data_IF_381244652976
#
_entry.id   IF_381244652976
#
_cell.length_a   1.000
_cell.length_b   1.000
_cell.length_c   1.000
_cell.angle_alpha   90.00
_cell.angle_beta   90.00
_cell.angle_gamma   90.00
#
_symmetry.space_group_name_H-M   'P 1'
#
loop_
_entity.id
_entity.type
_entity.pdbx_description
1 polymer ?
#
# COMPACT_ATOMS: atom_id res chain seq x y z
N UNK A 1 0.78 -6.39 14.59
CA UNK A 1 -0.81 -7.21 13.73
C UNK A 1 -0.43 -8.18 12.86
N UNK A 2 -0.60 -9.35 13.68
CA UNK A 2 -0.84 -10.71 12.71
C UNK A 2 -0.98 -11.50 11.64
N UNK A 3 -2.23 -9.80 10.98
CA UNK A 3 -2.72 -10.38 9.95
C UNK A 3 -3.19 -9.28 8.97
N UNK A 4 -2.77 -9.04 7.52
CA UNK A 4 -3.11 -7.95 6.54
C UNK A 4 -4.71 -8.12 6.30
N UNK A 5 -5.95 -8.91 7.10
CA UNK A 5 -7.03 -8.70 7.21
C UNK A 5 -7.56 -7.79 8.37
N UNK A 6 -8.75 -6.61 8.14
CA UNK A 6 -8.73 -6.02 9.21
C UNK A 6 -9.84 -7.53 10.51
N UNK A 7 -10.23 -7.28 11.75
CA UNK A 7 -11.03 -8.18 12.16
C UNK A 7 -12.69 -7.48 11.48
N UNK A 8 -12.79 -5.92 11.74
CA UNK A 8 -13.58 -5.37 10.90
C UNK A 8 -13.34 -3.84 10.51
N UNK A 9 -14.03 -3.49 9.24
CA UNK A 9 -13.95 -2.11 8.66
C UNK A 9 -14.69 -0.98 9.50
N UNK A 10 -15.86 -1.05 10.13
CA UNK A 10 -16.26 -0.39 11.05
C UNK A 10 -16.52 -0.83 12.50
N UNK A 11 -16.47 0.49 13.36
CA UNK A 11 -16.34 0.49 14.72
C UNK A 11 -17.37 -0.65 15.19
N UNK A 12 -17.18 -1.65 16.37
CA UNK A 12 -15.78 -1.43 17.17
C UNK A 12 -14.72 -2.69 16.65
N UNK A 13 -14.38 -2.05 15.91
CA UNK A 13 -13.54 -2.86 15.03
C UNK A 13 -13.29 -4.35 15.24
N UNK A 14 -14.25 -5.10 15.42
CA UNK A 14 -13.91 -6.77 15.84
C UNK A 14 -14.49 -7.66 15.28
N UNK A 15 -14.03 -8.89 14.99
CA UNK A 15 -14.73 -9.94 14.90
C UNK A 15 -15.31 -10.40 15.78
N UNK A 16 -17.50 -10.55 15.18
CA UNK A 16 -17.91 -10.91 16.27
C UNK A 16 -18.19 -12.69 16.92
N UNK A 17 -17.02 -13.32 15.98
CA UNK A 17 -17.07 -14.61 15.56
C UNK A 17 -16.15 -15.13 16.61
N UNK A 18 -14.44 -14.25 16.71
CA UNK A 18 -13.52 -14.54 16.88
C UNK A 18 -12.96 -14.06 18.26
N UNK A 19 -14.32 -13.19 18.90
CA UNK A 19 -13.97 -12.32 19.83
C UNK A 19 -12.59 -11.48 19.67
N UNK A 20 -12.13 -11.31 18.75
CA UNK A 20 -10.80 -10.62 18.43
C UNK A 20 -11.14 -9.17 17.93
N UNK A 21 -9.93 -7.93 18.27
CA UNK A 21 -10.89 -6.89 18.01
C UNK A 21 -9.40 -5.89 17.85
N UNK A 22 -8.99 -4.85 16.92
CA UNK A 22 -8.03 -4.17 16.71
C UNK A 22 -7.65 -3.62 18.24
N UNK A 23 -6.56 -4.05 19.00
CA UNK A 23 -5.90 -3.16 19.96
C UNK A 23 -5.30 -1.99 19.30
N UNK A 24 -5.48 -1.12 20.63
CA UNK A 24 -6.04 0.44 20.78
C UNK A 24 -6.39 1.25 19.75
N UNK A 25 -7.71 0.71 19.65
CA UNK A 25 -8.76 0.70 18.84
C UNK A 25 -10.35 0.90 19.89
N UNK A 26 -10.10 0.81 21.63
CA UNK A 26 -10.85 0.46 22.28
C UNK A 26 -12.51 1.46 21.96
N UNK A 27 -11.97 3.00 21.57
CA UNK A 27 -12.48 3.56 21.58
C UNK A 27 -13.03 4.47 20.14
N UNK A 28 -14.48 4.64 20.31
CA UNK A 28 -14.91 5.03 18.58
C UNK A 28 -16.48 5.23 18.90
N UNK A 29 -16.48 5.71 17.33
CA UNK A 29 -17.95 5.55 17.88
C UNK A 29 -18.92 5.07 16.42
N UNK A 30 -20.12 4.15 16.48
CA UNK A 30 -21.11 3.44 15.85
C UNK A 30 -20.70 4.08 14.55
N UNK A 31 -20.76 3.16 13.07
CA UNK A 31 -20.21 3.38 11.74
C UNK A 31 -19.00 4.24 11.48
N UNK A 32 -17.87 4.35 12.57
CA UNK A 32 -16.72 5.08 12.53
C UNK A 32 -15.61 4.05 11.27
N UNK A 33 -15.41 4.40 10.36
CA UNK A 33 -14.47 4.01 9.62
C UNK A 33 -13.21 3.63 9.47
N UNK A 34 -12.53 2.11 9.95
CA UNK A 34 -11.39 1.80 10.13
C UNK A 34 -9.99 3.43 9.14
N UNK A 35 -10.11 2.98 8.22
CA UNK A 35 -9.58 3.95 7.41
C UNK A 35 -9.68 5.35 7.85
N UNK A 36 -10.61 5.96 8.13
CA UNK A 36 -10.75 7.02 8.52
C UNK A 36 -9.96 7.42 10.00
N UNK A 37 -10.41 6.28 10.96
CA UNK A 37 -9.80 6.16 12.33
C UNK A 37 -8.44 6.05 11.91
N UNK A 38 -7.65 5.46 11.44
CA UNK A 38 -6.38 5.37 11.11
C UNK A 38 -5.41 6.84 10.88
N UNK A 39 -6.64 7.23 9.78
CA UNK A 39 -5.86 8.46 8.99
C UNK A 39 -5.79 9.45 10.41
N UNK A 40 -6.84 9.97 11.59
CA UNK A 40 -6.99 10.43 12.15
C UNK A 40 -6.10 10.66 13.78
N UNK A 41 -5.57 9.40 13.62
CA UNK A 41 -4.72 9.09 14.97
C UNK A 41 -3.30 9.23 14.39
N UNK A 42 -2.97 8.96 12.97
CA UNK A 42 -1.56 9.25 12.58
C UNK A 42 -1.95 10.76 12.48
N UNK A 43 -2.37 11.77 11.53
CA UNK A 43 -2.62 13.26 12.06
C UNK A 43 -2.33 13.71 13.26
N UNK A 44 -2.88 13.19 14.41
CA UNK A 44 -3.24 13.20 16.16
C UNK A 44 -1.42 13.29 16.12
N UNK A 45 -0.75 11.87 15.54
CA UNK A 45 0.75 11.45 15.89
C UNK A 45 1.39 12.63 15.40
N UNK A 46 1.23 13.20 14.20
CA UNK A 46 2.37 14.04 13.32
C UNK A 46 1.58 15.27 13.83
N UNK A 47 0.77 15.92 14.67
CA UNK A 47 0.81 17.25 15.13
C UNK A 47 1.68 17.56 16.72
N UNK A 48 1.72 15.76 17.22
CA UNK A 48 2.33 15.93 18.27
C UNK A 48 3.97 16.09 18.21
N UNK A 49 4.13 15.13 17.31
CA UNK A 49 5.69 15.06 16.72
C UNK A 49 6.35 15.87 16.10
N UNK A 50 5.53 16.93 15.57
CA UNK A 50 6.06 17.81 14.40
C UNK A 50 7.27 18.68 14.56
N UNK A 51 7.92 19.24 15.93
CA UNK A 51 8.60 19.43 16.49
C UNK A 51 9.98 18.63 16.39
N UNK A 52 10.32 17.44 16.36
CA UNK A 52 10.95 16.77 16.19
C UNK A 52 11.27 15.76 15.07
N UNK A 53 12.14 14.97 14.71
CA UNK A 53 12.42 14.26 13.99
C UNK A 53 11.20 12.43 14.21
N UNK A 54 10.53 12.13 13.18
CA UNK A 54 9.62 11.05 13.08
C UNK A 54 9.38 10.11 12.24
N UNK A 55 9.52 8.87 12.53
CA UNK A 55 8.85 7.89 11.43
C UNK A 55 7.42 7.22 11.65
N UNK A 56 6.76 7.40 11.19
CA UNK A 56 5.00 6.98 10.55
C UNK A 56 5.25 6.09 9.53
N UNK A 57 4.46 5.23 9.92
CA UNK A 57 4.30 3.85 8.93
C UNK A 57 3.14 3.46 9.44
N UNK A 58 1.89 4.17 8.38
CA UNK A 58 0.55 4.20 8.31
C UNK A 58 0.11 2.68 6.98
N UNK A 59 0.04 1.65 8.09
CA UNK A 59 -0.47 0.42 7.27
C UNK A 59 -2.18 0.67 7.33
N UNK A 60 -2.66 1.18 6.23
CA UNK A 60 -3.87 0.75 6.09
C UNK A 60 -4.59 -0.58 5.72
N UNK A 61 -5.53 -1.19 6.16
CA UNK A 61 -5.52 -2.74 5.98
C UNK A 61 -6.60 -2.12 4.42
N UNK A 62 -7.39 -1.22 4.21
CA UNK A 62 -7.73 -1.05 2.60
C UNK A 62 -6.55 -0.92 1.44
N UNK A 63 -7.13 -1.53 0.73
CA UNK A 63 -8.27 -1.97 0.05
C UNK A 63 -8.87 -3.63 0.22
N UNK A 64 -7.84 -4.09 1.23
CA UNK A 64 -8.27 -5.60 1.59
C UNK A 64 -10.24 -5.87 1.63
N UNK A 65 -10.16 -7.58 1.50
CA UNK A 65 -11.33 -8.41 2.07
C UNK A 65 -11.16 -8.33 3.48
N UNK A 66 -12.21 -8.06 4.15
CA UNK A 66 -13.67 -8.58 3.35
C UNK A 66 -14.23 -6.82 2.56
N UNK A 67 -14.43 -6.93 1.38
CA UNK A 67 -15.25 -5.53 1.01
C UNK A 67 -15.84 -4.91 1.47
N UNK A 68 -15.99 -4.06 2.30
CA UNK A 68 -16.69 -2.84 3.13
C UNK A 68 -16.40 -1.45 3.13
N UNK A 69 -17.39 -0.38 2.63
CA UNK A 69 -17.00 1.12 2.96
C UNK A 69 -17.99 1.80 3.26
N UNK A 70 -17.89 2.95 3.08
CA UNK A 70 -18.75 3.72 3.72
C UNK A 70 -20.24 3.69 2.36
N UNK A 71 -21.69 3.40 2.97
CA UNK A 71 -22.85 3.37 2.22
C UNK A 71 -22.54 4.25 1.08
N UNK A 72 -22.32 5.94 1.58
CA UNK A 72 -22.85 6.43 0.68
C UNK A 72 -21.55 7.30 -0.66
N UNK A 73 -20.87 6.17 -0.62
CA UNK A 73 -19.15 6.10 -1.47
C UNK A 73 -19.87 4.79 -2.25
N UNK A 74 -20.72 3.53 -1.80
CA UNK A 74 -20.99 2.38 -2.53
C UNK A 74 -21.90 2.62 -3.21
N UNK A 75 -22.94 3.86 -3.28
CA UNK A 75 -24.30 4.46 -3.39
C UNK A 75 -23.94 5.18 -5.33
N UNK A 76 -22.49 5.85 -4.93
CA UNK A 76 -21.76 6.86 -5.94
C UNK A 76 -21.27 5.67 -6.68
N UNK A 77 -20.59 4.39 -6.74
CA UNK A 77 -20.45 3.70 -7.57
C UNK A 77 -21.30 3.14 -8.20
N UNK A 78 -22.30 2.88 -7.58
CA UNK A 78 -23.52 1.95 -8.15
C UNK A 78 -24.24 2.60 -8.93
N UNK A 79 -23.94 3.84 -9.66
CA UNK A 79 -24.94 4.81 -10.25
C UNK A 79 -23.59 4.97 -11.40
N UNK A 80 -22.77 4.51 -11.52
CA UNK A 80 -21.25 4.77 -12.47
C UNK A 80 -21.44 3.55 -13.02
N UNK A 81 -21.65 3.86 -14.72
CA UNK A 81 -21.42 3.15 -15.83
C UNK A 81 -19.85 2.15 -15.27
N UNK A 82 -20.02 0.85 -15.43
CA UNK A 82 -19.18 -0.09 -15.16
C UNK A 82 -18.11 -0.24 -15.96
N UNK A 83 -17.05 0.09 -16.10
CA UNK A 83 -15.79 -0.48 -16.56
C UNK A 83 -15.81 -1.61 -17.33
N UNK A 84 -14.57 -1.67 -18.27
CA UNK A 84 -14.38 -3.17 -18.52
C UNK A 84 -13.71 -4.52 -17.73
N UNK A 85 -12.77 -3.50 -17.25
CA UNK A 85 -11.76 -4.11 -16.49
C UNK A 85 -12.07 -4.16 -14.47
N UNK A 86 -12.72 -3.45 -14.44
CA UNK A 86 -13.05 -3.06 -12.95
C UNK A 86 -14.72 -2.38 -13.13
N UNK A 87 -15.24 -3.63 -12.17
CA UNK A 87 -16.61 -3.33 -12.26
C UNK A 87 -17.68 -3.52 -10.33
N UNK A 88 -16.87 -3.50 -9.57
CA UNK A 88 -17.16 -3.78 -8.41
C UNK A 88 -17.16 -2.41 -7.37
N UNK A 89 -18.29 -1.90 -7.54
CA UNK A 89 -18.57 -0.87 -6.68
C UNK A 89 -17.96 -0.51 -5.36
N UNK A 90 -17.94 -1.49 -4.28
CA UNK A 90 -17.74 -1.39 -3.29
C UNK A 90 -15.88 -1.52 -3.07
N UNK A 91 -15.25 -1.97 -3.69
CA UNK A 91 -13.96 -2.26 -4.23
C UNK A 91 -13.53 -0.29 -4.48
N UNK A 92 -14.27 0.05 -5.17
CA UNK A 92 -13.90 1.27 -6.15
C UNK A 92 -14.57 2.52 -4.85
N UNK A 93 -15.23 1.88 -4.07
CA UNK A 93 -15.56 3.04 -2.97
C UNK A 93 -14.41 3.38 -1.69
N UNK A 94 -14.12 2.00 -1.13
CA UNK A 94 -12.63 1.48 -0.68
C UNK A 94 -11.50 2.44 -1.44
N UNK A 95 -11.22 2.36 -2.30
CA UNK A 95 -10.20 2.85 -3.27
C UNK A 95 -10.57 4.09 -3.06
N UNK A 96 -11.75 5.24 -2.93
CA UNK A 96 -12.28 6.60 -2.86
C UNK A 96 -11.68 7.22 -1.61
N UNK A 97 -12.22 6.09 -0.80
CA UNK A 97 -11.48 6.46 0.63
C UNK A 97 -10.49 6.72 1.59
N UNK A 98 -9.66 5.88 0.35
CA UNK A 98 -8.20 5.48 0.96
C UNK A 98 -7.49 6.89 -0.13
N UNK A 99 -7.99 7.14 -1.26
CA UNK A 99 -7.54 8.29 -1.87
C UNK A 99 -7.83 9.95 -0.96
N UNK A 100 -8.78 9.69 -0.52
CA UNK A 100 -9.46 10.81 0.24
C UNK A 100 -8.59 10.84 1.37
N UNK A 101 -8.07 9.80 2.22
CA UNK A 101 -7.66 9.52 3.35
C UNK A 101 -5.71 10.24 3.01
N UNK A 102 -5.69 9.72 2.26
CA UNK A 102 -4.09 10.07 1.60
C UNK A 102 -3.98 11.41 1.60
N UNK A 103 -5.39 12.12 0.81
CA UNK A 103 -5.13 13.57 0.80
C UNK A 103 -5.11 14.48 1.92
N UNK A 104 -6.20 13.76 3.15
CA UNK A 104 -5.88 14.29 4.23
C UNK A 104 -4.82 14.21 5.16
N UNK A 105 -3.94 13.15 4.98
CA UNK A 105 -2.38 13.59 5.76
C UNK A 105 -1.69 14.18 4.72
N UNK A 106 -2.00 14.59 3.69
CA UNK A 106 -0.75 15.35 2.61
C UNK A 106 -1.30 16.98 2.85
N UNK A 107 -2.80 17.36 3.05
CA UNK A 107 -3.03 18.35 3.75
C UNK A 107 -2.71 19.01 5.34
N UNK A 108 -2.51 17.91 6.15
CA UNK A 108 -1.80 17.62 7.60
C UNK A 108 -0.79 18.33 7.69
N UNK A 109 0.04 17.55 6.72
CA UNK A 109 1.53 17.77 6.82
C UNK A 109 1.42 19.27 6.42
N UNK A 110 0.80 19.65 4.87
CA UNK A 110 0.91 20.68 4.52
C UNK A 110 0.48 22.01 5.60
N UNK A 111 -0.50 22.00 6.54
CA UNK A 111 -1.10 22.73 7.74
C UNK A 111 -0.18 22.88 8.67
N UNK A 112 0.40 21.65 8.61
CA UNK A 112 1.63 21.93 10.21
C UNK A 112 2.84 22.47 9.74
N UNK A 113 3.23 22.87 8.77
CA UNK A 113 4.32 23.42 8.13
C UNK A 113 5.31 22.60 7.76
N UNK A 114 5.48 21.11 7.88
CA UNK A 114 6.12 19.75 7.68
C UNK A 114 6.49 19.98 6.70
N UNK A 115 5.97 19.88 5.12
CA UNK A 115 6.34 19.46 4.47
C UNK A 115 7.62 19.57 3.37
N UNK A 116 8.12 20.76 3.95
CA UNK A 116 9.66 21.04 3.07
C UNK A 116 10.92 19.98 3.53
N UNK A 117 10.65 19.51 4.85
CA UNK A 117 11.38 18.47 6.04
C UNK A 117 10.64 16.97 5.84
N UNK A 118 9.66 16.65 5.01
CA UNK A 118 9.54 15.60 5.46
C UNK A 118 8.75 14.87 3.84
N UNK A 119 9.14 13.21 3.98
CA UNK A 119 9.12 12.63 2.81
C UNK A 119 7.98 11.62 2.82
N UNK A 120 7.15 11.81 2.06
CA UNK A 120 5.48 10.64 2.25
C UNK A 120 6.05 9.63 0.93
N UNK A 121 5.72 8.50 1.36
CA UNK A 121 5.68 7.83 0.23
C UNK A 121 4.62 6.67 0.50
N UNK A 122 4.22 6.27 -0.95
CA UNK A 122 2.95 5.63 -1.20
C UNK A 122 3.24 4.66 -1.59
N UNK A 123 2.91 3.14 -1.42
CA UNK A 123 3.14 1.98 -1.71
C UNK A 123 2.55 1.03 -1.28
N UNK A 124 2.02 -0.15 -2.08
CA UNK A 124 1.51 -0.99 -1.71
C UNK A 124 1.77 -2.33 -1.73
N UNK A 125 1.37 -2.97 -1.37
CA UNK A 125 2.17 -4.22 -0.55
C UNK A 125 2.37 -5.72 -2.13
N UNK A 126 1.20 -6.18 -2.70
CA UNK A 126 1.13 -6.46 -3.81
C UNK A 126 -0.16 -6.08 -4.58
N UNK A 127 -0.04 -6.86 -5.67
CA UNK A 127 -0.85 -6.62 -6.77
C UNK A 127 -2.14 -6.66 -6.63
N UNK A 128 -3.76 -6.27 -6.93
CA UNK A 128 -4.73 -6.54 -7.03
C UNK A 128 -5.19 -7.69 -7.11
N UNK A 129 -6.20 -8.40 -5.99
CA UNK A 129 -6.71 -9.91 -6.22
C UNK A 129 -8.18 -9.99 -7.08
N UNK A 130 -7.32 -10.97 -8.05
CA UNK A 130 -7.77 -10.96 -9.18
C UNK A 130 -10.09 -11.34 -9.29
N UNK A 131 -10.22 -12.43 -8.09
CA UNK A 131 -11.84 -11.87 -7.62
C UNK A 131 -12.41 -10.73 -7.21
N UNK A 132 -11.89 -9.78 -6.88
CA UNK A 132 -12.31 -8.35 -7.00
C UNK A 132 -11.66 -7.21 -8.25
N UNK A 133 -10.87 -7.54 -8.56
CA UNK A 133 -10.18 -6.24 -9.40
C UNK A 133 -9.91 -6.87 -10.28
N UNK A 134 -9.34 -6.53 -11.66
CA UNK A 134 -8.49 -6.99 -12.54
C UNK A 134 -6.88 -6.20 -12.81
N UNK A 135 -6.32 -6.74 -12.83
CA UNK A 135 -4.76 -5.97 -12.69
C UNK A 135 -4.39 -5.75 -14.73
N UNK A 136 -5.55 -5.79 -15.41
CA UNK A 136 -5.31 -5.21 -16.79
C UNK A 136 -4.55 -3.92 -17.23
N UNK A 137 -3.52 -3.91 -17.88
CA UNK A 137 -2.88 -4.78 -19.02
C UNK A 137 -1.59 -6.00 -18.42
N UNK A 138 -1.52 -5.78 -16.77
CA UNK A 138 -0.46 -6.60 -16.44
C UNK A 138 -1.23 -7.64 -15.90
N UNK A 139 -0.46 -9.65 -16.20
CA UNK A 139 -0.87 -10.50 -15.96
C UNK A 139 -0.52 -10.75 -14.63
N UNK A 140 -2.34 -11.64 -14.75
CA UNK A 140 -2.22 -12.21 -12.92
C UNK A 140 -2.56 -11.32 -12.03
N UNK A 141 -2.30 -11.63 -10.56
CA UNK A 141 -2.86 -10.42 -9.71
C UNK A 141 -2.29 -11.25 -8.40
N UNK A 142 -2.68 -10.62 -7.23
CA UNK A 142 -2.37 -10.89 -5.74
C UNK A 142 -1.44 -12.51 -5.26
N UNK A 143 -0.54 -12.78 -5.37
CA UNK A 143 0.10 -14.21 -5.01
C UNK A 143 0.31 -15.08 -6.29
N UNK A 144 0.43 -14.17 -7.99
CA UNK A 144 1.33 -14.74 -8.54
C UNK A 144 2.60 -14.32 -9.01
N UNK A 145 3.33 -14.65 -9.78
CA UNK A 145 5.03 -14.15 -10.20
C UNK A 145 4.84 -13.03 -11.31
N UNK A 146 3.93 -13.35 -11.87
CA UNK A 146 3.75 -12.10 -12.66
C UNK A 146 3.70 -10.81 -12.27
N UNK A 147 3.12 -9.71 -13.61
CA UNK A 147 4.16 -8.23 -13.07
C UNK A 147 2.16 -7.94 -12.30
N UNK A 148 1.85 -8.37 -12.53
CA UNK A 148 -0.06 -8.14 -11.66
C UNK A 148 0.03 -8.64 -10.24
N UNK A 149 1.09 -9.54 -10.15
CA UNK A 149 0.96 -9.85 -8.79
C UNK A 149 2.26 -8.90 -7.82
N UNK A 150 3.08 -8.26 -8.41
CA UNK A 150 4.24 -7.89 -8.21
C UNK A 150 4.71 -6.80 -7.90
N UNK A 151 3.89 -5.82 -9.54
CA UNK A 151 4.22 -4.30 -9.94
C UNK A 151 3.34 -3.63 -9.27
N UNK A 152 3.00 -2.97 -8.67
CA UNK A 152 2.25 -1.85 -7.63
C UNK A 152 2.84 -0.57 -7.65
N UNK A 153 2.12 0.59 -7.21
CA UNK A 153 2.20 1.86 -7.56
C UNK A 153 3.11 1.92 -6.58
N UNK A 154 3.89 2.79 -7.10
CA UNK A 154 5.15 3.73 -5.35
C UNK A 154 4.51 5.43 -6.36
N UNK A 155 4.39 6.36 -5.00
CA UNK A 155 4.62 7.41 -5.46
C UNK A 155 5.63 8.26 -3.99
N UNK A 156 6.67 8.95 -4.56
CA UNK A 156 7.23 9.51 -3.41
C UNK A 156 7.15 11.03 -3.71
N UNK A 157 6.64 12.03 -2.43
CA UNK A 157 6.53 13.49 -2.61
C UNK A 157 7.09 13.96 -1.32
N UNK A 158 8.39 14.37 -2.03
CA UNK A 158 9.05 15.14 -1.48
C UNK A 158 9.87 16.43 -1.60
N UNK A 159 9.14 17.45 -1.19
CA UNK A 159 9.32 18.96 -1.70
C UNK A 159 11.13 18.72 -1.78
N UNK A 160 11.57 20.13 -2.96
CA UNK A 160 13.03 20.67 -2.81
C UNK A 160 13.91 18.79 -3.44
N UNK A 161 13.67 18.25 -3.25
CA UNK A 161 14.50 17.08 -3.47
C UNK A 161 14.08 16.06 -4.57
N UNK A 162 12.86 16.25 -4.64
CA UNK A 162 12.18 15.60 -5.80
C UNK A 162 11.17 16.35 -6.38
N UNK A 163 11.70 15.98 -8.42
CA UNK A 163 11.03 17.15 -8.99
C UNK A 163 9.67 16.90 -9.39
N UNK A 164 8.32 17.59 -9.25
CA UNK A 164 6.85 17.08 -9.19
C UNK A 164 6.94 16.80 -10.56
N UNK A 165 6.29 15.71 -10.96
CA UNK A 165 5.40 15.55 -11.91
C UNK A 165 6.75 14.62 -12.96
N UNK A 166 7.24 14.12 -12.48
CA UNK A 166 8.61 12.89 -12.84
C UNK A 166 8.43 11.88 -12.41
N UNK A 167 8.81 10.74 -13.77
CA UNK A 167 8.35 9.36 -13.34
C UNK A 167 10.02 8.94 -13.82
N UNK A 168 9.88 7.49 -13.32
CA UNK A 168 10.70 6.43 -13.09
C UNK A 168 10.08 5.33 -14.05
N UNK A 169 11.63 4.74 -14.23
CA UNK A 169 10.87 2.77 -15.05
C UNK A 169 12.23 2.29 -14.40
N UNK A 170 13.25 2.86 -13.55
CA UNK A 170 13.97 1.68 -12.54
C UNK A 170 13.22 1.20 -11.76
N UNK A 171 13.74 -0.30 -11.65
CA UNK A 171 12.90 -1.32 -10.75
C UNK A 171 13.59 -1.13 -9.91
N UNK A 172 12.55 -0.69 -8.77
CA UNK A 172 12.71 -0.90 -7.11
C UNK A 172 11.61 -2.13 -6.19
N UNK A 173 12.28 -1.96 -4.88
CA UNK A 173 11.10 -2.95 -4.58
C UNK A 173 11.42 -2.60 -2.55
N UNK A 174 10.36 -2.93 -2.25
CA UNK A 174 10.36 -3.00 -0.69
C UNK A 174 11.50 -3.31 0.51
N UNK A 175 12.29 -4.10 -0.44
CA UNK A 175 13.55 -3.71 0.89
C UNK A 175 14.89 -2.76 0.61
N UNK A 176 14.07 -1.81 -0.58
CA UNK A 176 15.04 -0.60 -0.60
C UNK A 176 14.93 0.37 0.17
N UNK A 177 13.71 0.27 0.63
CA UNK A 177 12.84 1.40 1.81
C UNK A 177 13.89 1.41 2.88
N UNK A 178 14.45 0.04 3.64
CA UNK A 178 15.32 0.53 4.29
C UNK A 178 16.60 1.23 4.55
N UNK A 179 17.49 0.73 3.27
CA UNK A 179 18.89 1.91 3.58
C UNK A 179 18.69 2.67 3.10
N UNK A 180 17.02 3.16 2.07
CA UNK A 180 17.40 4.63 1.80
C UNK A 180 16.96 5.59 2.71
N UNK A 181 15.63 4.80 3.84
CA UNK A 181 14.84 5.67 5.07
C UNK A 181 16.57 5.55 6.58
N UNK A 182 17.58 4.86 6.36
CA UNK A 182 18.25 5.16 7.30
C UNK A 182 19.15 6.02 6.74
N UNK A 183 19.43 6.26 5.64
CA UNK A 183 20.36 7.34 4.74
C UNK A 183 19.96 8.62 5.28
N UNK A 184 18.92 8.67 4.64
CA UNK A 184 17.59 9.81 4.84
C UNK A 184 18.29 10.24 6.22
N UNK A 185 18.33 9.71 7.17
CA UNK A 185 18.38 9.81 8.89
C UNK A 185 19.58 10.18 9.34
N UNK A 186 20.84 10.36 8.34
CA UNK A 186 22.17 9.98 8.32
C UNK A 186 22.75 9.03 9.17
N UNK A 187 22.02 8.19 8.86
CA UNK A 187 22.65 6.86 9.82
C UNK A 187 23.51 5.90 8.49
N UNK A 188 23.85 4.95 9.09
CA UNK A 188 24.84 3.79 8.00
C UNK A 188 23.89 2.32 8.06
N UNK A 189 23.36 2.00 6.62
CA UNK A 189 22.66 0.84 6.91
C UNK A 189 24.04 -0.17 6.92
N UNK A 190 22.88 -1.70 7.31
CA UNK A 190 24.76 -2.67 7.00
C UNK A 190 24.75 -2.60 5.21
N UNK A 191 25.91 -3.33 5.20
CA UNK A 191 26.91 -3.80 4.21
C UNK A 191 26.10 -4.74 3.31
N UNK A 192 25.87 -6.23 3.85
CA UNK A 192 24.86 -6.91 3.53
C UNK A 192 23.53 -6.96 2.68
N UNK A 193 23.16 -6.28 2.63
CA UNK A 193 21.40 -6.20 2.01
C UNK A 193 21.10 -6.05 0.70
N UNK A 194 20.07 -6.61 0.59
CA UNK A 194 19.82 -7.29 -0.37
C UNK A 194 18.96 -5.89 -1.35
N UNK A 195 18.39 -4.93 -0.27
CA UNK A 195 18.34 -3.65 -0.72
C UNK A 195 19.27 -2.45 -1.27
N UNK A 196 18.70 -1.52 -2.06
CA UNK A 196 19.46 -0.41 -2.54
C UNK A 196 18.90 0.71 -1.89
N UNK A 197 19.61 2.14 -1.64
CA UNK A 197 19.32 3.34 -1.65
C UNK A 197 18.38 3.89 -2.96
N UNK A 198 17.44 4.20 -2.56
CA UNK A 198 16.42 4.72 -4.02
C UNK A 198 17.18 5.76 -4.59
N UNK A 199 17.14 6.71 -3.75
CA UNK A 199 18.01 8.12 -4.37
C UNK A 199 19.54 7.86 -5.17
N UNK A 200 20.11 6.84 -4.45
CA UNK A 200 21.32 6.29 -5.24
C UNK A 200 20.98 5.67 -6.32
N UNK A 201 19.43 4.93 -6.63
CA UNK A 201 19.96 4.11 -7.87
C UNK A 201 19.11 5.23 -8.68
N UNK A 202 18.39 6.11 -8.17
CA UNK A 202 17.95 7.00 -9.52
C UNK A 202 19.07 8.38 -10.00
N UNK A 203 19.70 8.46 -9.24
CA UNK A 203 20.73 9.49 -9.75
C UNK A 203 21.88 9.23 -10.85
N UNK A 204 22.10 7.20 -10.14
CA UNK A 204 23.02 6.56 -11.33
C UNK A 204 22.32 5.77 -12.42
N UNK A 205 20.89 6.25 -12.19
CA UNK A 205 20.23 5.53 -13.60
C UNK A 205 20.14 3.87 -13.83
N UNK A 206 20.15 3.07 -12.88
CA UNK A 206 20.68 1.68 -12.44
C UNK A 206 19.71 0.98 -12.90
N UNK A 207 19.41 1.08 -13.82
CA UNK A 207 18.46 -0.17 -14.54
C UNK A 207 18.74 -1.98 -14.66
N UNK A 208 19.92 -2.16 -14.84
CA UNK A 208 20.57 -3.70 -14.86
C UNK A 208 19.98 -4.35 -13.69
N UNK A 209 19.61 -4.03 -12.37
CA UNK A 209 19.71 -4.57 -11.51
C UNK A 209 18.46 -6.12 -11.63
N UNK A 210 19.17 -6.62 -10.84
CA UNK A 210 18.26 -8.46 -10.76
C UNK A 210 17.31 -8.40 -9.43
N UNK A 211 15.73 -8.31 -9.92
CA UNK A 211 15.22 -8.37 -8.54
C UNK A 211 14.41 -9.97 -8.48
N UNK A 212 14.47 -10.49 -7.01
CA UNK A 212 14.41 -12.10 -7.06
C UNK A 212 13.04 -12.17 -5.82
N UNK A 213 12.38 -12.85 -6.46
CA UNK A 213 11.29 -13.54 -5.26
C UNK A 213 11.07 -14.86 -5.26
N UNK A 214 11.04 -15.08 -3.26
CA UNK A 214 11.19 -16.56 -3.80
C UNK A 214 9.76 -17.13 -2.39
N UNK A 215 8.82 -17.42 -2.93
CA UNK A 215 7.43 -17.77 -2.65
C UNK A 215 7.27 -19.74 -2.37
N UNK A 216 7.70 -19.86 -1.04
CA UNK A 216 7.76 -20.70 -0.70
C UNK A 216 6.29 -21.32 -0.16
N UNK A 217 5.46 -21.00 -0.50
CA UNK A 217 3.63 -20.96 0.19
C UNK A 217 2.67 -21.97 -1.17
N UNK A 218 1.60 -22.45 -0.18
CA UNK A 218 0.81 -22.82 -1.24
C UNK A 218 -0.66 -21.84 -0.88
N UNK A 219 -0.91 -20.93 -1.92
CA UNK A 219 -2.50 -20.69 -1.25
C UNK A 219 -3.59 -21.10 -2.07
N UNK A 220 -4.83 -20.44 -2.07
CA UNK A 220 -5.74 -21.08 -2.72
C UNK A 220 -5.85 -20.37 -4.11
N UNK A 221 -6.11 -21.61 -4.97
CA UNK A 221 -6.24 -21.42 -6.04
C UNK A 221 -7.36 -19.76 -6.44
N UNK A 222 -7.39 -19.35 -7.80
CA UNK A 222 -8.92 -18.62 -8.15
C UNK A 222 -9.96 -19.45 -8.90
N UNK A 223 -10.64 -20.50 -8.55
CA UNK A 223 -11.40 -20.90 -9.04
C UNK A 223 -12.26 -20.64 -10.34
N UNK A 224 -12.75 -19.23 -10.54
CA UNK A 224 -12.68 -18.55 -11.80
C UNK A 224 -11.90 -18.75 -13.01
N UNK A 225 -10.04 -18.48 -12.87
CA UNK A 225 -9.40 -18.39 -13.78
C UNK A 225 -9.30 -19.48 -14.15
N UNK A 226 -9.19 -20.73 -13.79
CA UNK A 226 -8.45 -21.89 -14.00
C UNK A 226 -7.23 -22.14 -13.26
N UNK A 227 -6.35 -20.91 -13.36
CA UNK A 227 -5.23 -20.29 -13.30
C UNK A 227 -4.48 -20.94 -12.16
N UNK A 228 -3.72 -22.09 -11.74
CA UNK A 228 -3.44 -22.00 -10.45
C UNK A 228 -1.70 -21.68 -9.99
N UNK A 229 -1.33 -21.04 -10.57
CA UNK A 229 0.37 -20.22 -10.38
C UNK A 229 0.14 -20.08 -9.15
N UNK A 230 -0.69 -19.05 -7.88
CA UNK A 230 -0.49 -19.44 -6.80
C UNK A 230 -0.58 -20.49 -5.66
N UNK A 231 -1.19 -21.69 -6.26
CA UNK A 231 -1.72 -22.74 -5.73
C UNK A 231 -0.09 -23.78 -5.78
N UNK A 232 0.73 -23.26 -5.91
CA UNK A 232 1.90 -23.89 -6.06
C UNK A 232 3.18 -23.04 -5.42
N UNK A 233 4.43 -22.99 -4.79
CA UNK A 233 5.55 -22.54 -4.77
C UNK A 233 6.39 -22.32 -5.74
N UNK A 234 6.91 -21.22 -5.71
CA UNK A 234 7.89 -20.43 -7.02
C UNK A 234 8.82 -19.90 -6.41
N UNK A 235 9.76 -19.49 -7.08
CA UNK A 235 10.96 -18.63 -7.17
C UNK A 235 10.82 -17.55 -8.62
N UNK A 236 10.37 -16.47 -8.97
CA UNK A 236 11.21 -15.46 -9.63
C UNK A 236 12.42 -14.09 -9.84
N UNK A 237 12.30 -14.39 -10.94
CA UNK A 237 13.81 -13.25 -11.27
C UNK A 237 13.02 -11.90 -12.49
N UNK A 238 13.71 -11.20 -12.16
CA UNK A 238 13.50 -10.00 -12.97
C UNK A 238 15.05 -9.50 -13.39
N UNK A 239 15.43 -9.40 -14.65
CA UNK A 239 16.54 -9.19 -15.05
C UNK A 239 16.36 -7.77 -16.36
N UNK A 240 16.70 -6.90 -15.90
CA UNK A 240 16.35 -6.33 -17.27
C UNK A 240 14.74 -6.14 -17.40
N UNK A 241 14.42 -6.24 -18.83
CA UNK A 241 12.90 -6.44 -19.41
C UNK A 241 12.51 -8.33 -19.16
N UNK A 242 13.36 -8.86 -18.52
CA UNK A 242 12.84 -10.48 -18.84
C UNK A 242 12.60 -10.69 -17.02
#
# INVERSE_FOLDING_TARGET
ERSGTPYSYFYPYCNPTKNKCHLGLEEGIPGEYLTDRLTSEAIGFMGEYKKGPFFLYLAHHAVHTPLRAPQHLIEKYEKKTRGKYHTNPVYAAMIESLDQNVGRVCHAIDSLGIANNTIVVFFSDNGGSEPVTDNYPLREGKGAPYEGGTRVPLIIRWPDKVTPGTTSSIPVTGVDFYPTFVNIANGRPASDLDGKDLFSLLQKNEYGRDLYWHFPAYLQSYKKSGKNWRATPYSSIRSGDW
#
